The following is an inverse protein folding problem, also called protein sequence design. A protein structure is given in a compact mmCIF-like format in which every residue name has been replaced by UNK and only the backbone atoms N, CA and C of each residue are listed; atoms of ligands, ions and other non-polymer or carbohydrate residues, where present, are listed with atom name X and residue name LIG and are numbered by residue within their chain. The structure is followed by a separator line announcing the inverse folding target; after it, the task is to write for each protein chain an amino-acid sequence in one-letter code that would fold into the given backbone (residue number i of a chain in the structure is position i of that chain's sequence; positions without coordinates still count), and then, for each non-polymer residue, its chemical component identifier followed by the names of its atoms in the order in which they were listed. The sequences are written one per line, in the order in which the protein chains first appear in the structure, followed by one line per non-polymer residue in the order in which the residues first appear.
data_IF_103062687139
#
_entry.id   IF_103062687139
#
_cell.length_a   1.000
_cell.length_b   1.000
_cell.length_c   1.000
_cell.angle_alpha   90.00
_cell.angle_beta   90.00
_cell.angle_gamma   90.00
#
_symmetry.space_group_name_H-M   'P 1'
#
loop_
_entity.id
_entity.type
_entity.pdbx_description
1 polymer ?
#
# COMPACT_ATOMS: atom_id res chain seq x y z
N UNK A 1 0.38 -18.01 0.08
CA UNK A 1 -0.49 -16.50 0.59
C UNK A 1 -1.11 -16.17 -0.61
N UNK A 2 -2.51 -15.59 -0.07
CA UNK A 2 -3.64 -14.99 -1.00
C UNK A 2 -2.91 -14.23 -2.12
N UNK A 3 -3.73 -14.37 -2.79
CA UNK A 3 -3.16 -13.35 -4.31
C UNK A 3 -3.85 -12.45 -4.09
N UNK A 4 -3.59 -11.17 -4.39
CA UNK A 4 -4.27 -9.53 -4.22
C UNK A 4 -4.73 -9.07 -5.23
N UNK A 5 -5.72 -8.87 -5.35
CA UNK A 5 -6.90 -8.17 -6.84
C UNK A 5 -7.58 -6.71 -6.11
N UNK A 6 -7.80 -5.75 -6.57
CA UNK A 6 -8.77 -4.54 -6.43
C UNK A 6 -9.82 -4.83 -5.64
N UNK A 7 -10.12 -6.04 -4.49
CA UNK A 7 -11.23 -6.29 -3.66
C UNK A 7 -10.75 -5.15 -2.27
N UNK A 8 -11.15 -5.97 -1.60
CA UNK A 8 -11.33 -5.15 0.12
C UNK A 8 -10.43 -5.76 0.56
N UNK A 9 -9.06 -5.37 0.37
CA UNK A 9 -7.43 -6.01 1.08
C UNK A 9 -7.36 -4.32 1.75
N UNK A 10 -6.42 -4.81 2.58
CA UNK A 10 -5.91 -3.88 3.22
C UNK A 10 -4.33 -3.55 3.34
N UNK A 11 -3.61 -2.86 3.02
CA UNK A 11 -2.67 -2.83 3.29
C UNK A 11 -1.80 -1.45 4.66
N UNK A 12 -0.77 -1.79 5.38
CA UNK A 12 -0.89 -1.32 6.82
C UNK A 12 0.50 -0.83 6.56
N UNK A 13 0.92 0.42 7.07
CA UNK A 13 2.32 0.81 7.24
C UNK A 13 2.34 1.48 8.63
N UNK A 14 3.36 1.32 9.83
CA UNK A 14 3.56 1.70 10.72
C UNK A 14 5.07 1.42 11.52
N UNK A 15 5.54 2.54 11.65
CA UNK A 15 5.28 3.91 12.49
C UNK A 15 5.37 5.08 10.83
N UNK A 16 3.84 5.53 10.81
CA UNK A 16 4.21 6.78 9.80
C UNK A 16 4.32 8.00 10.11
N UNK A 17 5.80 8.63 10.18
CA UNK A 17 5.88 9.55 11.12
C UNK A 17 5.43 10.72 10.55
N UNK A 18 4.61 11.72 10.67
CA UNK A 18 4.07 13.29 10.34
C UNK A 18 4.18 14.16 11.49
N UNK A 19 4.79 15.40 10.81
CA UNK A 19 5.09 16.58 12.07
C UNK A 19 3.10 16.92 12.25
N UNK A 20 2.98 17.09 13.52
CA UNK A 20 1.91 17.23 13.54
C UNK A 20 2.16 18.81 14.97
N UNK A 21 1.38 19.50 14.24
CA UNK A 21 1.29 20.77 15.24
C UNK A 21 1.26 21.04 16.25
N UNK A 22 1.89 21.18 17.93
CA UNK A 22 1.39 20.90 18.93
C UNK A 22 2.01 22.59 19.50
N UNK A 23 0.57 23.28 19.38
CA UNK A 23 0.59 24.72 19.79
C UNK A 23 1.37 25.64 18.73
N UNK A 24 2.55 26.02 18.69
CA UNK A 24 3.14 26.58 17.95
C UNK A 24 4.62 25.85 17.11
N UNK A 25 4.76 24.72 17.61
CA UNK A 25 6.05 24.04 17.26
C UNK A 25 5.24 22.43 16.52
N UNK A 26 5.92 22.38 15.83
CA UNK A 26 5.87 20.94 14.81
C UNK A 26 6.60 19.90 15.60
N UNK A 27 5.39 19.06 15.94
CA UNK A 27 5.95 17.53 16.59
C UNK A 27 5.96 16.44 15.84
N UNK A 28 6.87 15.19 15.38
CA UNK A 28 7.05 14.02 14.99
C UNK A 28 6.46 13.11 15.86
N UNK A 29 5.11 12.57 15.23
CA UNK A 29 3.95 11.85 16.28
C UNK A 29 3.96 10.32 14.71
N UNK A 30 4.11 9.48 15.34
CA UNK A 30 3.89 8.26 14.53
C UNK A 30 2.32 7.80 14.53
N UNK A 31 1.90 7.63 13.29
CA UNK A 31 0.91 7.43 13.19
C UNK A 31 0.66 6.15 12.44
N UNK A 32 -0.77 5.11 12.55
CA UNK A 32 -0.82 4.20 11.70
C UNK A 32 -1.57 4.65 10.54
N UNK A 33 -0.84 3.76 8.62
CA UNK A 33 -1.05 4.32 7.74
C UNK A 33 -2.14 3.35 7.12
N UNK A 34 -3.17 3.46 6.31
CA UNK A 34 -4.26 2.31 5.59
C UNK A 34 -4.40 2.91 4.21
N UNK A 35 -4.14 1.87 3.37
CA UNK A 35 -4.58 1.80 1.84
C UNK A 35 -5.17 0.56 2.00
N UNK A 36 -6.35 1.00 0.99
CA UNK A 36 -7.57 -0.28 0.96
C UNK A 36 -6.84 -1.03 -0.77
N UNK A 37 -7.26 -1.60 -0.94
CA UNK A 37 -6.94 -2.49 -2.25
C UNK A 37 -8.18 -1.96 -3.45
N UNK A 38 -9.18 -1.35 -3.38
CA UNK A 38 -10.27 -1.16 -3.90
C UNK A 38 -9.76 -0.05 -4.50
N UNK A 39 -8.68 0.98 -4.20
CA UNK A 39 -8.26 2.22 -4.69
C UNK A 39 -7.31 2.44 -5.17
N UNK A 40 -6.84 0.89 -5.52
CA UNK A 40 -5.00 0.73 -6.02
C UNK A 40 -5.37 0.81 -7.82
N UNK A 41 -5.02 1.70 -8.28
CA UNK A 41 -4.55 1.82 -9.26
C UNK A 41 -3.19 1.65 -10.29
N UNK A 42 -2.49 1.58 -11.59
CA UNK A 42 -3.40 0.28 -12.29
C UNK A 42 -3.75 -1.09 -12.06
N UNK A 43 -3.81 -2.27 -12.25
CA UNK A 43 -4.25 -3.19 -12.33
C UNK A 43 -4.13 -4.31 -13.56
N UNK A 44 -3.53 -5.71 -13.24
CA UNK A 44 -3.67 -6.53 -14.10
C UNK A 44 -5.36 -7.00 -14.97
N UNK A 45 -5.38 -5.98 -15.70
CA UNK A 45 -7.41 -5.82 -16.24
C UNK A 45 -7.81 -7.23 -16.61
N UNK A 46 -6.51 -8.14 -17.06
CA UNK A 46 -6.95 -9.06 -17.77
C UNK A 46 -6.68 -10.42 -17.34
N UNK A 47 -6.10 -10.57 -15.92
CA UNK A 47 -6.35 -11.40 -14.69
C UNK A 47 -7.11 -11.53 -14.02
N UNK A 48 -8.21 -11.71 -14.18
CA UNK A 48 -9.41 -11.99 -13.03
C UNK A 48 -9.64 -13.01 -11.67
N UNK A 49 -9.62 -12.67 -10.37
CA UNK A 49 -9.61 -13.55 -9.49
C UNK A 49 -11.13 -12.50 -8.56
N UNK A 50 -11.76 -14.00 -8.41
CA UNK A 50 -12.84 -13.26 -8.03
C UNK A 50 -13.46 -12.25 -8.57
N UNK A 51 -13.47 -12.23 -9.96
CA UNK A 51 -14.21 -11.21 -10.78
C UNK A 51 -13.24 -9.71 -10.80
N UNK A 52 -12.16 -9.86 -9.75
CA UNK A 52 -11.72 -8.45 -9.60
C UNK A 52 -10.22 -8.73 -10.66
N UNK A 53 -9.80 -7.08 -11.13
CA UNK A 53 -8.52 -7.43 -11.24
C UNK A 53 -7.55 -8.07 -10.19
N UNK A 54 -6.31 -8.41 -10.85
CA UNK A 54 -5.30 -8.72 -9.96
C UNK A 54 -4.02 -7.68 -9.88
N UNK A 55 -3.69 -7.38 -8.77
CA UNK A 55 -2.21 -6.46 -8.37
C UNK A 55 -1.21 -6.76 -8.97
N UNK A 56 -0.11 -6.13 -9.42
CA UNK A 56 1.06 -6.15 -9.50
C UNK A 56 2.36 -5.56 -9.27
N UNK A 57 3.22 -5.61 -9.57
CA UNK A 57 4.12 -4.85 -9.25
C UNK A 57 4.21 -3.20 -9.52
N UNK A 58 3.54 -2.76 -10.35
CA UNK A 58 3.01 -1.20 -11.00
C UNK A 58 1.90 -0.61 -10.43
N UNK A 59 1.17 -1.58 -9.53
CA UNK A 59 0.18 -1.28 -8.87
C UNK A 59 0.24 0.07 -7.35
N UNK A 60 -0.66 1.20 -7.63
CA UNK A 60 -0.07 1.76 -6.85
C UNK A 60 -1.59 2.13 -5.59
N UNK A 61 -1.73 1.74 -4.41
CA UNK A 61 -2.22 2.43 -3.77
C UNK A 61 -2.59 4.07 -4.13
N UNK A 62 -3.53 4.74 -4.15
CA UNK A 62 -4.02 5.93 -4.59
C UNK A 62 -3.79 6.84 -3.22
N UNK A 63 -4.66 6.79 -2.61
CA UNK A 63 -4.42 7.25 -0.90
C UNK A 63 -4.99 6.40 -0.01
N UNK A 64 -3.92 6.88 1.23
CA UNK A 64 -3.92 6.07 2.55
C UNK A 64 -4.65 6.76 3.60
N UNK A 65 -5.03 6.17 4.29
CA UNK A 65 -5.74 7.28 5.92
C UNK A 65 -4.96 6.80 6.71
N UNK A 66 -5.18 7.71 8.09
CA UNK A 66 -5.18 7.53 9.08
C UNK A 66 -3.73 8.27 9.80
N UNK A 67 -3.05 8.71 9.03
CA UNK A 67 -2.16 9.68 9.08
C UNK A 67 -2.61 11.71 9.10
N UNK A 68 -3.69 11.74 8.49
CA UNK A 68 -4.50 13.00 8.49
C UNK A 68 -4.08 14.16 9.43
N UNK A 69 -3.98 13.62 10.90
CA UNK A 69 -3.50 15.07 12.13
C UNK A 69 -1.98 15.18 11.80
N UNK A 70 -0.94 14.87 10.95
CA UNK A 70 0.45 15.11 10.33
C UNK A 70 0.01 16.24 9.97
N UNK A 71 -0.73 17.31 9.62
CA UNK A 71 -1.02 18.01 8.20
C UNK A 71 0.38 18.91 8.16
N UNK A 72 1.18 19.00 8.69
CA UNK A 72 2.78 19.08 7.94
C UNK A 72 3.94 18.25 7.99
N UNK A 73 3.05 17.48 7.18
CA UNK A 73 3.70 16.23 6.48
C UNK A 73 4.53 15.04 6.86
N UNK A 74 4.65 14.17 5.92
CA UNK A 74 5.80 12.86 6.67
C UNK A 74 7.03 13.43 7.13
N UNK A 75 8.31 13.14 7.83
CA UNK A 75 9.70 13.62 8.05
C UNK A 75 10.06 13.09 6.78
N UNK A 76 10.12 12.34 6.21
CA UNK A 76 10.67 11.49 5.07
C UNK A 76 9.72 12.12 3.47
N UNK A 77 9.45 11.61 3.42
CA UNK A 77 8.34 11.63 1.56
C UNK A 77 7.55 13.00 1.74
N UNK A 78 7.44 14.08 2.76
CA UNK A 78 6.93 15.12 2.75
C UNK A 78 5.34 14.75 2.29
N UNK A 79 4.77 14.28 2.85
CA UNK A 79 3.30 13.57 1.68
C UNK A 79 2.66 12.99 3.12
N UNK A 80 1.24 13.38 3.14
CA UNK A 80 0.22 12.28 4.09
C UNK A 80 -0.85 12.22 3.43
N UNK A 81 -1.70 11.50 3.58
CA UNK A 81 -2.85 10.40 2.84
C UNK A 81 -2.34 10.28 1.46
N UNK A 82 -1.13 10.03 0.96
CA UNK A 82 -0.01 9.83 0.04
C UNK A 82 -0.32 8.43 -0.87
N UNK A 83 0.44 8.66 -2.02
CA UNK A 83 0.61 6.67 -2.45
C UNK A 83 1.29 5.69 -1.69
N UNK A 84 0.75 4.57 -1.87
CA UNK A 84 1.28 2.99 -1.39
C UNK A 84 2.05 2.26 -2.56
N UNK A 85 2.91 1.87 -2.40
CA UNK A 85 3.81 1.35 -3.32
C UNK A 85 4.54 0.15 -2.74
N UNK A 86 4.17 -1.16 -4.29
CA UNK A 86 4.44 -2.07 -3.59
C UNK A 86 5.78 -2.42 -3.98
N UNK A 87 6.52 -2.79 -3.28
CA UNK A 87 8.13 -2.69 -3.13
C UNK A 87 8.44 -4.28 -3.06
N UNK A 88 8.13 -5.26 -2.87
CA UNK A 88 8.50 -6.14 -3.47
C UNK A 88 6.99 -7.48 -3.84
N UNK A 89 6.93 -8.05 -4.47
CA UNK A 89 5.75 -8.72 -5.43
C UNK A 89 6.53 -10.22 -5.38
N UNK A 90 5.78 -11.01 -6.03
CA UNK A 90 5.75 -12.63 -6.34
C UNK A 90 6.64 -12.74 -7.10
N UNK A 91 7.66 -12.99 -7.36
CA UNK A 91 8.78 -13.40 -8.98
C UNK A 91 8.35 -14.14 -9.80
N UNK A 92 7.89 -15.56 -8.72
CA UNK A 92 7.73 -16.76 -9.30
C UNK A 92 6.52 -16.80 -10.19
N UNK A 93 5.39 -15.87 -9.72
CA UNK A 93 4.28 -15.36 -10.44
C UNK A 93 4.11 -14.39 -11.15
N UNK A 94 3.49 -14.30 -12.32
CA UNK A 94 3.25 -12.68 -13.14
C UNK A 94 2.23 -12.89 -13.15
N UNK A 95 1.34 -11.19 -13.18
CA UNK A 95 0.40 -10.59 -13.41
C UNK A 95 0.70 -9.68 -14.44
N UNK A 96 0.30 -10.00 -15.76
CA UNK A 96 0.38 -9.29 -16.61
C UNK A 96 2.16 -8.70 -17.46
N UNK A 97 2.34 -9.96 -17.40
CA UNK A 97 4.36 -9.49 -17.36
C UNK A 97 5.11 -9.04 -15.98
N UNK A 98 4.24 -8.74 -14.95
CA UNK A 98 4.57 -8.30 -13.94
C UNK A 98 4.54 -9.40 -12.51
N UNK A 99 5.35 -8.83 -11.41
CA UNK A 99 5.19 -9.82 -10.63
C UNK A 99 4.22 -9.64 -9.80
N UNK A 100 3.17 -10.63 -9.47
CA UNK A 100 1.74 -10.60 -8.71
C UNK A 100 1.55 -10.06 -7.16
N UNK A 101 1.08 -9.65 -6.78
CA UNK A 101 1.10 -8.89 -5.35
C UNK A 101 0.10 -10.25 -4.50
N UNK A 102 0.58 -10.16 -3.08
CA UNK A 102 -0.03 -11.27 -2.12
C UNK A 102 -0.29 -10.59 -0.93
N UNK A 103 -0.59 -11.42 -0.26
CA UNK A 103 -0.76 -10.83 1.65
C UNK A 103 0.34 -11.50 1.88
N UNK A 104 1.11 -10.48 2.71
CA UNK A 104 2.17 -10.16 2.94
C UNK A 104 3.11 -9.40 1.92
N UNK A 105 2.81 -9.08 1.06
CA UNK A 105 3.68 -8.05 0.30
C UNK A 105 4.14 -6.61 1.08
N UNK A 106 5.55 -6.50 0.62
CA UNK A 106 6.44 -5.87 1.30
C UNK A 106 5.67 -4.12 0.57
N UNK A 107 5.21 -3.19 1.46
CA UNK A 107 4.49 -1.73 1.36
C UNK A 107 5.43 -0.60 1.63
N UNK A 108 5.70 0.51 0.99
CA UNK A 108 5.80 1.39 1.44
C UNK A 108 4.92 2.77 1.62
N UNK A 109 4.68 3.27 2.42
CA UNK A 109 3.26 4.15 2.70
C UNK A 109 3.95 5.38 2.28
N UNK A 110 2.76 6.94 2.04
CA UNK A 110 3.11 8.06 1.90
C UNK A 110 4.58 8.00 0.84
N UNK A 111 4.21 6.90 -0.58
CA UNK A 111 5.33 7.23 -1.29
C UNK A 111 5.59 8.26 -2.31
N UNK A 112 7.20 8.55 -2.18
CA UNK A 112 7.15 9.76 -3.01
C UNK A 112 8.23 9.05 -4.03
N UNK A 113 7.87 8.93 -5.20
CA UNK A 113 8.90 8.31 -6.34
C UNK A 113 9.69 6.91 -5.60
N UNK A 114 9.23 6.16 -5.42
CA UNK A 114 10.18 5.09 -4.52
C UNK A 114 10.96 5.43 -3.19
N UNK A 115 10.65 6.52 -2.57
CA UNK A 115 11.17 7.17 -1.12
C UNK A 115 9.82 7.03 -0.49
N UNK A 116 9.25 5.54 0.30
CA UNK A 116 7.89 5.94 1.47
C UNK A 116 8.69 6.57 2.70
N UNK A 117 7.59 7.05 3.57
CA UNK A 117 7.58 7.47 4.21
C UNK A 117 7.55 6.83 5.80
N UNK A 118 6.70 5.02 5.56
CA UNK A 118 6.87 4.20 6.28
C UNK A 118 6.99 2.89 5.40
N UNK A 119 7.38 1.61 6.18
CA UNK A 119 7.40 0.60 5.72
C UNK A 119 6.29 0.18 5.88
N UNK A 120 5.09 -1.02 5.33
CA UNK A 120 4.46 -1.88 5.23
C UNK A 120 4.18 -2.56 4.81
N UNK A 121 2.99 -3.59 5.09
CA UNK A 121 2.76 -4.62 4.52
C UNK A 121 1.13 -4.64 4.30
N UNK A 122 0.87 -6.03 3.24
CA UNK A 122 -0.53 -5.98 2.97
C UNK A 122 -0.94 -7.24 4.34
N UNK A 123 -1.97 -6.52 5.17
CA UNK A 123 -2.20 -7.37 6.40
C UNK A 123 -3.82 -8.00 5.86
N UNK A 124 -4.71 -7.73 5.20
CA UNK A 124 -5.88 -8.14 4.82
C UNK A 124 -6.16 -8.86 3.43
N UNK A 125 -6.43 -9.77 3.10
CA UNK A 125 -6.51 -10.29 2.06
C UNK A 125 -8.07 -9.91 1.12
N UNK A 126 -7.58 -9.24 -0.23
CA UNK A 126 -8.71 -9.03 -1.06
C UNK A 126 -9.51 -9.86 -1.36
N UNK A 127 -8.99 -11.16 -1.27
CA UNK A 127 -9.59 -13.04 -2.22
C UNK A 127 -9.18 -13.73 -0.83
N UNK A 128 -9.86 -14.94 -1.15
CA UNK A 128 -9.39 -15.99 -0.35
C UNK A 128 -9.74 -17.30 -0.90
N UNK A 129 -9.52 -17.14 -2.23
CA UNK A 129 -9.85 -18.76 -3.40
C UNK A 129 -8.49 -18.63 -4.18
N UNK A 130 -7.70 -17.85 -4.43
CA UNK A 130 -6.58 -17.92 -4.92
C UNK A 130 -5.27 -18.00 -4.32
N UNK A 131 -3.75 -18.93 -3.94
CA UNK A 131 -3.15 -19.12 -3.55
C UNK A 131 -1.82 -18.78 -4.42
N UNK A 132 -0.90 -18.04 -3.73
CA UNK A 132 0.38 -17.92 -4.54
C UNK A 132 1.29 -18.42 -3.95
N UNK A 133 2.00 -19.59 -4.11
CA UNK A 133 3.11 -20.12 -3.22
C UNK A 133 4.74 -19.89 -3.97
N UNK A 134 4.54 -19.21 -4.75
CA UNK A 134 5.38 -18.73 -5.48
C UNK A 134 6.98 -17.60 -4.38
#
# INVERSE_FOLDING_TARGET
MFALTQGAGMDMGFPDVCLTPVGPVPVPIPYPNIAESATTAPAAYNVLIDCMPTLNQVSLGLVSEGDEPGVELGVVSHLESGQTEYLVGCITIMADGLPAQRLTSVTGQNCLAVLPNAPGMCICPSQVTVLTLG
#
